data_IF_357795027019
#
_entry.id   IF_357795027019
#
_cell.length_a   1.000
_cell.length_b   1.000
_cell.length_c   1.000
_cell.angle_alpha   90.00
_cell.angle_beta   90.00
_cell.angle_gamma   90.00
#
_symmetry.space_group_name_H-M   'P 1'
#
loop_
_entity.id
_entity.type
_entity.pdbx_description
1 polymer ?
#
# COMPACT_ATOMS: atom_id res chain seq x y z
N UNK A 1 -61.72 -2.31 -15.41
CA UNK A 1 -61.90 -3.51 -14.62
C UNK A 1 -61.96 -4.63 -15.40
N UNK A 2 -61.16 -5.68 -14.71
CA UNK A 2 -60.84 -7.19 -14.75
C UNK A 2 -60.15 -7.59 -16.35
N UNK A 3 -58.77 -7.60 -15.86
CA UNK A 3 -58.30 -8.81 -16.90
C UNK A 3 -58.49 -9.90 -16.47
N UNK A 4 -58.84 -10.85 -17.52
CA UNK A 4 -59.10 -12.00 -17.63
C UNK A 4 -57.84 -13.11 -18.01
N UNK A 5 -56.98 -13.58 -16.99
CA UNK A 5 -56.17 -15.31 -17.46
C UNK A 5 -57.13 -16.24 -18.03
N UNK A 6 -56.37 -17.11 -18.76
CA UNK A 6 -55.77 -18.20 -18.54
C UNK A 6 -55.06 -18.78 -19.21
N UNK A 7 -54.80 -20.23 -19.59
CA UNK A 7 -54.76 -21.19 -18.49
C UNK A 7 -53.07 -21.65 -18.60
N UNK A 8 -52.98 -22.16 -17.73
CA UNK A 8 -51.66 -23.24 -17.24
C UNK A 8 -51.58 -24.77 -18.34
N UNK A 9 -50.61 -24.99 -18.48
CA UNK A 9 -49.76 -26.25 -19.31
C UNK A 9 -49.07 -26.85 -18.87
N UNK A 10 -49.00 -28.00 -18.37
CA UNK A 10 -47.90 -28.92 -17.65
C UNK A 10 -47.05 -29.68 -18.57
N UNK A 11 -45.64 -30.04 -17.75
CA UNK A 11 -44.72 -30.98 -17.70
C UNK A 11 -44.21 -31.20 -19.34
N UNK A 12 -42.70 -30.97 -19.33
CA UNK A 12 -42.27 -31.62 -20.35
C UNK A 12 -40.78 -31.71 -19.48
N UNK A 13 -40.12 -33.02 -19.17
CA UNK A 13 -39.28 -33.74 -18.59
C UNK A 13 -37.86 -33.56 -20.05
N UNK A 14 -36.71 -33.27 -19.51
CA UNK A 14 -35.58 -32.81 -20.64
C UNK A 14 -34.37 -32.52 -19.54
N UNK A 15 -33.85 -33.69 -19.65
CA UNK A 15 -32.69 -33.88 -18.77
C UNK A 15 -31.11 -33.20 -19.53
N UNK A 16 -30.39 -33.11 -19.20
CA UNK A 16 -29.09 -32.23 -20.36
C UNK A 16 -28.48 -31.49 -20.52
N UNK A 17 -27.79 -30.76 -19.67
CA UNK A 17 -26.89 -30.47 -20.40
C UNK A 17 -25.56 -29.41 -19.35
N UNK A 18 -24.72 -30.18 -18.82
CA UNK A 18 -23.92 -29.83 -17.21
C UNK A 18 -23.26 -28.86 -17.74
N UNK A 19 -22.97 -27.65 -17.60
CA UNK A 19 -22.19 -26.71 -17.97
C UNK A 19 -20.87 -26.11 -16.79
N UNK A 20 -20.26 -27.35 -16.83
CA UNK A 20 -18.80 -27.22 -15.77
C UNK A 20 -18.68 -25.39 -15.56
N UNK A 21 -18.88 -25.17 -14.48
CA UNK A 21 -18.00 -24.49 -13.83
C UNK A 21 -16.98 -24.88 -13.08
N UNK A 22 -15.52 -24.49 -14.08
CA UNK A 22 -14.53 -24.56 -13.83
C UNK A 22 -14.03 -24.07 -12.05
N UNK A 23 -14.47 -24.71 -11.40
CA UNK A 23 -13.22 -24.34 -9.98
C UNK A 23 -11.97 -24.44 -10.14
N UNK A 24 -11.30 -23.18 -10.05
CA UNK A 24 -9.88 -23.44 -9.85
C UNK A 24 -9.96 -24.35 -8.76
N UNK A 25 -9.03 -25.58 -8.72
CA UNK A 25 -8.32 -26.76 -8.17
C UNK A 25 -6.78 -26.21 -8.32
N UNK A 26 -5.90 -25.50 -7.65
CA UNK A 26 -4.20 -25.64 -7.96
C UNK A 26 -3.78 -26.67 -7.20
N UNK A 27 -3.85 -27.80 -7.50
CA UNK A 27 -2.94 -29.04 -6.79
C UNK A 27 -1.87 -28.60 -6.56
N UNK A 28 -1.65 -28.31 -5.17
CA UNK A 28 0.15 -28.13 -4.91
C UNK A 28 -0.05 -28.48 -3.11
N UNK A 29 0.44 -29.75 -2.94
CA UNK A 29 -0.31 -30.47 -1.21
C UNK A 29 1.64 -30.22 -1.40
N UNK A 30 1.45 -29.61 -0.09
CA UNK A 30 2.57 -29.75 1.16
C UNK A 30 1.89 -29.92 2.42
N UNK A 31 1.72 -31.05 3.23
CA UNK A 31 1.23 -30.97 4.57
C UNK A 31 1.55 -30.03 5.24
N UNK A 32 0.34 -29.36 5.82
CA UNK A 32 0.36 -28.35 7.19
C UNK A 32 1.08 -28.69 8.20
N UNK A 33 2.35 -27.71 8.74
CA UNK A 33 2.66 -27.44 9.75
C UNK A 33 1.52 -26.26 10.11
N UNK A 34 0.56 -26.08 11.44
CA UNK A 34 0.46 -24.93 11.88
C UNK A 34 1.33 -23.70 12.51
N UNK A 35 1.66 -22.78 10.93
CA UNK A 35 2.47 -21.43 11.32
C UNK A 35 2.10 -20.39 11.92
N UNK A 36 1.25 -19.93 12.99
CA UNK A 36 0.59 -18.77 13.35
C UNK A 36 0.69 -17.21 12.36
N UNK A 37 0.53 -17.34 11.04
CA UNK A 37 0.70 -15.90 10.00
C UNK A 37 -0.18 -15.06 10.59
N UNK A 38 0.47 -14.43 11.45
CA UNK A 38 -0.03 -13.05 11.76
C UNK A 38 0.61 -12.12 11.20
N UNK A 39 1.52 -12.12 10.51
CA UNK A 39 2.12 -11.52 9.47
C UNK A 39 1.33 -11.10 7.90
N UNK A 40 0.33 -11.68 7.72
CA UNK A 40 -0.41 -11.50 6.36
C UNK A 40 -1.05 -10.08 6.46
N UNK A 41 -0.99 -9.39 7.33
CA UNK A 41 -2.00 -7.70 7.21
C UNK A 41 -0.64 -6.55 6.95
N UNK A 42 0.68 -7.15 7.02
CA UNK A 42 1.85 -5.81 6.53
C UNK A 42 2.00 -6.06 5.49
N UNK A 43 1.83 -6.81 4.31
CA UNK A 43 2.26 -7.18 2.97
C UNK A 43 0.94 -6.12 2.16
N UNK A 44 -0.85 -6.33 2.42
CA UNK A 44 -1.57 -5.60 2.11
C UNK A 44 -1.40 -3.96 2.35
N UNK A 45 -0.62 -3.69 3.61
CA UNK A 45 -0.83 -2.16 4.02
C UNK A 45 0.67 -1.81 3.32
N UNK A 46 1.47 -2.27 2.95
CA UNK A 46 2.82 -1.93 1.63
C UNK A 46 1.69 -1.53 0.49
N UNK A 47 0.77 -1.92 -0.19
CA UNK A 47 0.45 -1.75 -1.21
C UNK A 47 -0.53 -0.19 -1.14
N UNK A 48 -0.93 0.19 -0.05
CA UNK A 48 -1.41 1.27 0.28
C UNK A 48 -1.14 2.07 0.46
N UNK A 49 0.18 2.82 1.13
CA UNK A 49 1.52 3.56 1.70
C UNK A 49 1.64 3.33 0.24
N UNK A 50 2.16 2.41 -0.83
CA UNK A 50 3.08 2.61 -1.61
C UNK A 50 1.97 3.01 -3.18
N UNK A 51 0.79 3.21 -2.44
CA UNK A 51 -0.28 3.74 -3.99
C UNK A 51 -0.56 4.49 -3.56
N UNK A 52 -0.49 5.29 -2.96
CA UNK A 52 -0.15 6.90 -1.87
C UNK A 52 0.71 7.80 -2.16
N UNK A 53 1.94 6.96 -1.89
CA UNK A 53 3.30 7.89 -1.71
C UNK A 53 4.00 7.98 -3.02
N UNK A 54 3.63 7.59 -4.43
CA UNK A 54 4.12 8.34 -5.21
C UNK A 54 4.09 9.48 -6.20
N UNK A 55 3.59 10.47 -5.20
CA UNK A 55 3.09 11.55 -5.43
C UNK A 55 4.46 12.53 -5.05
N UNK A 56 5.53 11.92 -5.07
CA UNK A 56 7.30 12.39 -5.00
C UNK A 56 8.20 11.76 -5.60
N UNK A 57 7.94 10.71 -6.69
CA UNK A 57 9.07 10.91 -7.37
C UNK A 57 9.44 11.63 -8.25
N UNK A 58 10.41 12.51 -8.62
CA UNK A 58 10.39 14.25 -9.63
C UNK A 58 10.78 13.18 -11.21
N UNK A 59 9.62 13.38 -11.88
CA UNK A 59 9.85 13.02 -13.02
C UNK A 59 11.22 12.96 -13.80
N UNK A 60 11.89 11.54 -13.83
CA UNK A 60 13.66 11.58 -14.46
C UNK A 60 13.39 12.14 -15.37
N UNK A 61 13.98 13.22 -15.38
CA UNK A 61 14.20 14.54 -16.74
C UNK A 61 15.48 13.76 -17.36
N UNK A 62 15.92 13.06 -17.09
CA UNK A 62 17.34 12.42 -16.96
C UNK A 62 16.93 11.49 -18.90
N UNK A 63 17.81 11.50 -19.80
CA UNK A 63 17.94 11.03 -21.04
C UNK A 63 17.88 9.80 -21.22
N UNK A 64 17.80 8.67 -20.08
CA UNK A 64 17.20 7.17 -20.16
C UNK A 64 16.03 7.38 -19.89
N UNK A 65 15.41 8.38 -18.87
CA UNK A 65 13.90 8.34 -18.70
C UNK A 65 13.22 7.97 -19.87
N UNK A 66 13.29 8.94 -20.81
CA UNK A 66 12.93 9.53 -21.92
C UNK A 66 12.89 8.32 -22.93
N UNK A 67 13.97 7.47 -22.98
CA UNK A 67 14.36 6.73 -23.57
C UNK A 67 12.81 5.14 -23.17
N UNK A 68 12.81 5.34 -21.86
CA UNK A 68 12.33 4.26 -21.06
C UNK A 68 10.62 4.44 -21.79
N UNK A 69 10.26 5.96 -21.08
CA UNK A 69 8.82 6.50 -21.87
C UNK A 69 8.67 6.16 -23.48
N UNK A 70 9.50 6.43 -23.89
CA UNK A 70 9.51 5.94 -25.52
C UNK A 70 9.31 4.50 -25.97
N UNK A 71 9.65 3.37 -25.26
CA UNK A 71 9.96 2.29 -25.21
C UNK A 71 8.06 1.48 -24.43
N UNK A 72 7.97 2.28 -23.15
CA UNK A 72 6.70 2.15 -22.89
C UNK A 72 5.93 2.20 -23.89
N UNK A 73 5.64 3.82 -24.30
CA UNK A 73 4.70 4.15 -25.25
C UNK A 73 4.70 3.35 -26.41
N UNK A 74 5.22 3.11 -27.10
CA UNK A 74 5.67 1.89 -28.09
C UNK A 74 4.69 0.93 -27.87
N UNK A 75 5.12 0.07 -26.96
CA UNK A 75 4.97 -1.01 -26.37
C UNK A 75 2.99 -1.07 -26.12
N UNK A 76 2.95 -0.24 -25.36
CA UNK A 76 1.45 0.33 -24.74
C UNK A 76 0.57 0.79 -26.49
N UNK A 77 1.03 1.51 -27.54
CA UNK A 77 0.40 1.91 -29.09
C UNK A 77 0.24 0.49 -29.31
N UNK A 78 1.09 -0.70 -29.37
CA UNK A 78 0.77 -1.46 -29.49
C UNK A 78 -0.10 -2.43 -28.84
N UNK A 79 -1.01 -2.10 -28.17
CA UNK A 79 -1.99 -2.49 -27.44
C UNK A 79 -3.59 -2.62 -28.00
N UNK A 80 -4.25 -3.73 -28.06
CA UNK A 80 -5.66 -3.53 -28.70
C UNK A 80 -6.44 -1.68 -27.82
N UNK A 81 -7.53 -1.16 -28.41
CA UNK A 81 -7.64 0.22 -28.31
C UNK A 81 -8.59 0.30 -26.82
N UNK A 82 -9.30 -1.46 -26.54
CA UNK A 82 -10.08 -1.98 -25.69
C UNK A 82 -9.30 -2.16 -24.44
N UNK A 83 -7.92 -2.93 -24.58
CA UNK A 83 -6.87 -3.07 -23.36
C UNK A 83 -6.63 -1.94 -23.12
N UNK A 84 -6.00 -0.70 -24.03
CA UNK A 84 -5.62 0.16 -23.80
C UNK A 84 -6.60 1.66 -22.84
N UNK A 85 -7.42 1.20 -23.00
CA UNK A 85 -8.81 1.79 -22.32
C UNK A 85 -8.72 1.34 -20.32
N UNK A 86 -8.86 0.03 -20.65
CA UNK A 86 -9.10 -0.78 -19.25
C UNK A 86 -7.77 -0.35 -18.07
N UNK A 87 -6.54 -0.48 -19.16
CA UNK A 87 -4.64 -0.27 -19.15
C UNK A 87 -4.86 1.17 -18.25
N UNK A 88 -5.55 2.27 -18.79
CA UNK A 88 -5.39 3.49 -18.48
C UNK A 88 -6.33 3.88 -17.25
N UNK A 89 -7.75 2.92 -17.53
CA UNK A 89 -8.31 3.52 -16.25
C UNK A 89 -8.03 2.59 -15.18
N UNK A 90 -7.43 1.19 -14.75
CA UNK A 90 -6.81 0.85 -13.19
C UNK A 90 -5.48 1.73 -13.19
N UNK A 91 -4.93 2.25 -14.32
CA UNK A 91 -4.12 3.61 -13.48
C UNK A 91 -4.52 4.34 -12.58
N UNK A 92 -5.65 4.86 -12.69
CA UNK A 92 -6.10 5.71 -12.05
C UNK A 92 -6.80 5.29 -10.83
N UNK A 93 -7.33 4.22 -10.97
CA UNK A 93 -7.55 3.23 -9.60
C UNK A 93 -6.86 3.62 -8.73
N UNK A 94 -5.32 2.89 -8.96
CA UNK A 94 -4.34 2.72 -7.84
C UNK A 94 -3.19 2.24 -8.81
N UNK A 95 -1.88 1.40 -7.87
CA UNK A 95 -1.04 0.90 -8.11
C UNK A 95 -1.62 -0.45 -8.01
N UNK A 96 -2.24 -0.99 -7.23
CA UNK A 96 -2.80 -2.00 -7.07
C UNK A 96 -4.47 -1.95 -7.33
N UNK A 97 -5.11 -2.59 -7.79
CA UNK A 97 -6.83 -2.47 -8.11
C UNK A 97 -7.49 -3.35 -7.91
N UNK A 98 -8.31 -3.77 -7.44
CA UNK A 98 -9.51 -4.69 -7.35
C UNK A 98 -10.41 -4.98 -8.87
N UNK A 99 -10.40 -5.82 -9.51
CA UNK A 99 -11.73 -6.19 -10.67
C UNK A 99 -12.87 -5.62 -10.63
N UNK A 100 -13.60 -5.49 -9.25
CA UNK A 100 -15.24 -5.24 -8.78
C UNK A 100 -14.89 -3.83 -8.67
N UNK A 101 -13.61 -2.86 -8.70
CA UNK A 101 -13.81 -1.51 -8.89
C UNK A 101 -13.60 -1.13 -10.10
N UNK A 102 -12.45 -1.75 -11.16
CA UNK A 102 -12.22 -1.38 -12.31
C UNK A 102 -13.45 -1.67 -13.30
N UNK A 103 -14.41 -2.62 -13.15
CA UNK A 103 -15.32 -3.29 -13.61
C UNK A 103 -16.36 -2.04 -13.67
N UNK A 104 -16.58 -1.45 -12.51
CA UNK A 104 -17.75 -0.55 -12.35
C UNK A 104 -17.39 0.77 -13.46
N UNK A 105 -16.11 1.24 -13.58
CA UNK A 105 -15.85 2.41 -14.22
C UNK A 105 -16.17 1.91 -16.09
N UNK A 106 -16.08 0.62 -15.96
CA UNK A 106 -16.21 0.41 -17.94
C UNK A 106 -17.45 -0.09 -18.25
N UNK A 107 -17.44 0.96 -19.71
CA UNK A 107 -18.57 0.54 -20.12
C UNK A 107 -19.19 -1.24 -20.41
N UNK A 108 -19.97 -1.71 -20.69
CA UNK A 108 -21.07 -2.53 -20.92
C UNK A 108 -19.75 -3.60 -21.97
N UNK A 109 -19.84 -3.19 -22.87
CA UNK A 109 -19.21 -4.34 -24.36
C UNK A 109 -17.61 -4.38 -23.30
N UNK A 110 -17.28 -3.48 -22.68
CA UNK A 110 -15.68 -3.93 -21.96
C UNK A 110 -15.46 -4.73 -20.67
N UNK A 111 -17.21 -4.48 -19.81
CA UNK A 111 -17.20 -5.85 -18.52
C UNK A 111 -17.23 -7.06 -19.41
N UNK A 112 -17.96 -7.69 -20.70
CA UNK A 112 -18.53 -8.76 -21.34
C UNK A 112 -16.52 -9.63 -21.51
N UNK A 113 -16.09 -8.71 -22.11
CA UNK A 113 -14.36 -9.40 -22.34
C UNK A 113 -13.23 -8.70 -20.87
N UNK A 114 -13.89 -8.40 -19.66
CA UNK A 114 -12.53 -7.68 -19.21
C UNK A 114 -11.54 -8.61 -18.22
N UNK A 115 -12.14 -10.03 -18.54
CA UNK A 115 -10.96 -11.35 -17.70
C UNK A 115 -10.23 -11.78 -18.88
N UNK A 116 -11.07 -11.49 -20.27
CA UNK A 116 -9.72 -12.22 -21.41
C UNK A 116 -8.75 -11.04 -21.78
N UNK A 117 -8.67 -9.34 -21.35
CA UNK A 117 -8.49 -8.30 -21.48
C UNK A 117 -7.37 -8.27 -20.04
N UNK A 118 -7.55 -8.76 -19.10
CA UNK A 118 -6.93 -8.86 -17.48
C UNK A 118 -6.02 -10.04 -17.79
N UNK A 119 -6.21 -10.92 -18.63
CA UNK A 119 -5.44 -12.56 -19.21
C UNK A 119 -4.25 -12.02 -19.99
N UNK A 120 -4.71 -11.41 -20.67
CA UNK A 120 -3.83 -10.55 -21.97
C UNK A 120 -2.38 -9.39 -21.01
N UNK A 121 -2.79 -8.66 -20.24
CA UNK A 121 -2.56 -7.87 -19.95
C UNK A 121 -1.40 -8.42 -18.61
N UNK A 122 -2.00 -9.34 -18.44
CA UNK A 122 -0.93 -10.26 -17.08
C UNK A 122 0.28 -11.08 -18.34
N UNK A 123 -0.21 -11.66 -19.30
CA UNK A 123 0.48 -12.49 -20.15
C UNK A 123 1.88 -11.65 -20.80
N UNK A 124 1.07 -10.25 -21.14
CA UNK A 124 1.81 -8.87 -21.53
C UNK A 124 2.91 -8.40 -20.51
N UNK A 125 2.68 -9.12 -19.39
CA UNK A 125 3.29 -8.19 -18.18
C UNK A 125 3.20 -6.85 -17.98
N UNK A 126 1.91 -6.57 -17.86
CA UNK A 126 1.79 -5.08 -17.55
C UNK A 126 1.33 -5.04 -15.90
N UNK A 127 0.75 -5.87 -15.56
CA UNK A 127 -0.04 -6.22 -14.44
C UNK A 127 0.34 -7.96 -14.10
N UNK A 128 0.42 -7.93 -12.23
CA UNK A 128 0.11 -9.30 -12.03
C UNK A 128 -0.87 -9.42 -10.98
N UNK A 129 -1.36 -10.39 -10.79
CA UNK A 129 -2.51 -11.03 -9.96
C UNK A 129 -1.91 -11.24 -8.34
N UNK A 130 -2.54 -10.37 -7.38
CA UNK A 130 -1.92 -10.90 -6.04
C UNK A 130 -2.24 -12.03 -5.42
N UNK A 131 -1.28 -12.76 -5.08
CA UNK A 131 -1.02 -13.40 -4.38
C UNK A 131 -2.00 -13.86 -3.07
N UNK A 132 -2.54 -12.69 -2.40
CA UNK A 132 -3.10 -12.84 -0.97
C UNK A 132 -4.59 -12.49 -0.86
N UNK A 133 -5.34 -11.62 -1.99
CA UNK A 133 -6.27 -11.15 -2.88
C UNK A 133 -6.79 -11.70 -4.04
N UNK A 134 -7.67 -12.72 -3.96
CA UNK A 134 -7.92 -13.27 -5.13
C UNK A 134 -8.95 -11.96 -6.20
N UNK A 135 -8.66 -11.91 -7.20
CA UNK A 135 -9.53 -10.33 -7.79
C UNK A 135 -9.09 -9.55 -7.86
N UNK A 136 -7.97 -9.39 -7.14
CA UNK A 136 -6.63 -7.94 -7.30
C UNK A 136 -5.21 -8.13 -8.01
N UNK A 137 -5.26 -6.70 -8.92
CA UNK A 137 -4.10 -6.85 -9.47
C UNK A 137 -3.46 -6.13 -9.79
N UNK A 138 -2.12 -5.67 -9.42
CA UNK A 138 -1.31 -4.61 -9.74
C UNK A 138 -0.31 -4.64 -10.59
N UNK A 139 0.31 -3.11 -10.57
CA UNK A 139 0.55 -3.02 -12.10
C UNK A 139 2.44 -3.71 -11.79
N UNK A 140 2.94 -4.19 -12.58
CA UNK A 140 4.74 -5.00 -12.54
C UNK A 140 5.61 -3.61 -12.27
N UNK A 141 5.30 -1.74 -12.50
CA UNK A 141 6.11 -1.39 -11.93
C UNK A 141 5.02 -0.08 -11.76
N UNK A 142 5.23 0.36 -10.65
CA UNK A 142 4.81 1.97 -10.17
C UNK A 142 4.97 3.05 -11.25
N UNK A 143 6.14 3.14 -12.01
CA UNK A 143 6.34 4.00 -12.93
C UNK A 143 5.82 3.45 -14.46
N UNK A 144 5.32 2.49 -14.81
CA UNK A 144 4.21 2.13 -15.87
C UNK A 144 2.74 2.75 -15.64
N UNK A 145 2.24 2.84 -14.47
CA UNK A 145 1.32 3.31 -13.73
C UNK A 145 1.29 4.54 -13.92
N UNK A 146 2.66 5.33 -13.36
CA UNK A 146 2.11 7.03 -13.42
C UNK A 146 2.28 7.17 -14.63
N UNK A 147 2.70 6.98 -15.84
CA UNK A 147 3.14 7.22 -16.82
C UNK A 147 1.54 7.01 -17.64
N UNK A 148 1.38 5.66 -17.49
CA UNK A 148 -0.36 5.46 -18.16
C UNK A 148 -1.50 6.66 -17.47
N UNK A 149 -1.36 6.80 -16.27
CA UNK A 149 -1.90 7.84 -15.42
C UNK A 149 -1.55 9.47 -16.14
N UNK A 150 -0.77 9.36 -16.68
CA UNK A 150 0.11 10.58 -17.06
C UNK A 150 -0.67 11.05 -18.67
N UNK A 151 -0.89 9.78 -19.33
CA UNK A 151 -1.68 10.11 -20.76
C UNK A 151 -3.12 10.11 -20.31
N UNK A 152 -3.77 9.90 -19.24
CA UNK A 152 -5.26 10.22 -19.29
C UNK A 152 -5.35 11.30 -19.25
N UNK A 153 -6.35 12.25 -19.71
CA UNK A 153 -6.81 13.47 -19.95
C UNK A 153 -7.01 13.76 -18.67
N UNK A 154 -6.84 15.12 -18.28
CA UNK A 154 -7.62 15.82 -16.87
C UNK A 154 -8.72 15.23 -16.37
N UNK A 155 -9.67 15.88 -17.66
CA UNK A 155 -11.27 15.86 -17.40
C UNK A 155 -11.21 13.82 -16.89
N UNK A 156 -10.88 13.29 -17.75
CA UNK A 156 -11.20 12.22 -17.61
C UNK A 156 -10.89 11.39 -16.01
N UNK A 157 -9.61 11.88 -16.08
CA UNK A 157 -8.64 11.73 -14.66
C UNK A 157 -10.02 11.97 -13.43
N UNK A 158 -10.06 13.09 -13.34
CA UNK A 158 -11.09 13.63 -12.47
C UNK A 158 -12.94 13.27 -12.80
N UNK A 159 -13.35 12.77 -13.59
CA UNK A 159 -14.23 11.78 -13.58
C UNK A 159 -13.96 10.31 -13.18
N UNK A 160 -13.23 9.65 -13.49
CA UNK A 160 -12.77 8.66 -13.10
C UNK A 160 -12.22 8.67 -11.11
N UNK A 161 -11.44 9.71 -11.09
CA UNK A 161 -11.94 9.65 -9.34
C UNK A 161 -13.32 9.87 -8.65
N UNK A 162 -13.95 10.67 -9.31
CA UNK A 162 -14.95 10.66 -8.60
C UNK A 162 -15.96 9.33 -9.10
N UNK A 163 -15.92 8.96 -10.15
CA UNK A 163 -16.78 7.39 -10.16
C UNK A 163 -15.92 6.10 -9.41
N UNK A 164 -14.49 6.52 -9.00
CA UNK A 164 -14.10 5.43 -8.14
C UNK A 164 -14.40 5.60 -6.40
N UNK A 165 -14.29 7.16 -6.02
CA UNK A 165 -14.75 7.48 -4.79
C UNK A 165 -16.28 7.12 -4.58
N UNK A 166 -17.32 7.52 -5.29
CA UNK A 166 -18.54 6.91 -4.82
C UNK A 166 -18.57 5.48 -5.12
N UNK A 167 -18.15 4.62 -6.04
CA UNK A 167 -18.30 3.44 -5.89
C UNK A 167 -17.59 2.40 -4.40
N UNK A 168 -16.21 3.00 -4.12
CA UNK A 168 -15.97 2.74 -3.08
C UNK A 168 -17.01 2.86 -1.85
N UNK A 169 -17.30 4.31 -1.81
CA UNK A 169 -18.24 4.76 -0.69
C UNK A 169 -19.68 3.99 -0.61
N UNK A 170 -19.98 3.42 -1.80
CA UNK A 170 -21.16 2.61 -1.44
C UNK A 170 -20.82 1.15 -0.62
N UNK A 171 -19.78 0.67 -1.24
CA UNK A 171 -19.24 -0.68 -1.34
C UNK A 171 -18.37 -1.20 0.24
N UNK A 172 -18.37 -0.02 1.03
CA UNK A 172 -17.31 0.02 1.74
C UNK A 172 -17.92 -0.51 3.33
N UNK A 173 -17.01 -0.69 4.02
CA UNK A 173 -17.45 -0.83 5.82
C UNK A 173 -16.54 -0.23 7.07
N UNK A 174 -16.18 1.02 6.73
CA UNK A 174 -15.39 2.10 7.17
C UNK A 174 -14.08 1.41 7.57
N UNK A 175 -13.10 0.61 7.41
CA UNK A 175 -11.89 0.12 7.40
C UNK A 175 -10.63 1.57 7.40
N UNK A 176 -9.94 1.86 7.96
CA UNK A 176 -9.23 2.96 7.59
C UNK A 176 -8.30 2.90 6.17
N UNK A 177 -8.00 2.13 6.09
CA UNK A 177 -7.18 1.58 4.03
C UNK A 177 -8.03 2.03 3.10
N UNK A 178 -9.51 1.60 3.46
CA UNK A 178 -10.70 1.75 2.80
C UNK A 178 -10.75 3.63 2.57
N UNK A 179 -11.00 4.21 3.71
CA UNK A 179 -11.26 5.28 4.05
C UNK A 179 -10.23 6.52 3.31
N UNK A 180 -8.88 5.64 3.60
CA UNK A 180 -7.70 6.19 2.99
C UNK A 180 -7.95 6.40 1.45
N UNK A 181 -8.55 5.14 1.02
CA UNK A 181 -8.54 4.98 -0.74
C UNK A 181 -9.98 6.14 -0.98
N UNK A 182 -10.94 5.98 -0.71
CA UNK A 182 -11.56 6.91 -0.29
C UNK A 182 -11.13 8.70 -0.66
N UNK A 183 -10.98 9.06 0.57
CA UNK A 183 -9.74 10.36 0.79
C UNK A 183 -8.63 10.58 -0.42
N UNK A 184 -8.11 9.76 -1.08
CA UNK A 184 -7.18 9.44 -2.21
C UNK A 184 -7.58 10.10 -3.48
N UNK A 185 -8.85 9.76 -3.74
CA UNK A 185 -9.93 10.13 -4.88
C UNK A 185 -10.53 11.25 -4.47
N UNK A 186 -11.14 11.34 -4.12
CA UNK A 186 -11.62 13.11 -3.12
C UNK A 186 -10.83 14.46 -2.80
N UNK A 187 -9.32 13.79 -2.87
CA UNK A 187 -8.49 14.91 -3.18
C UNK A 187 -8.21 15.19 -4.55
N UNK A 188 -8.60 14.22 -5.26
CA UNK A 188 -8.38 15.09 -6.71
C UNK A 188 -9.45 15.97 -7.57
N UNK A 189 -10.66 15.97 -6.71
CA UNK A 189 -11.70 16.81 -7.39
C UNK A 189 -12.78 17.21 -6.25
N UNK A 190 -12.60 16.88 -5.25
CA UNK A 190 -13.58 17.54 -4.08
C UNK A 190 -12.71 17.81 -3.07
N UNK A 191 -11.91 19.13 -2.50
CA UNK A 191 -11.61 18.92 -1.23
C UNK A 191 -11.82 19.39 0.10
N UNK A 192 -13.18 19.41 -0.03
CA UNK A 192 -14.05 19.20 1.65
C UNK A 192 -14.71 17.90 1.95
N UNK A 193 -14.85 16.93 0.70
CA UNK A 193 -14.55 15.36 0.92
C UNK A 193 -14.14 15.09 1.10
N UNK A 194 -12.50 15.37 1.20
CA UNK A 194 -11.41 15.02 1.58
C UNK A 194 -11.30 15.02 2.40
N UNK A 195 -11.27 16.12 3.15
CA UNK A 195 -10.81 16.34 4.26
C UNK A 195 -11.80 16.05 5.58
N UNK A 196 -13.09 15.36 5.06
CA UNK A 196 -14.26 14.71 5.64
C UNK A 196 -13.31 13.00 6.33
N UNK A 197 -12.54 12.78 4.61
CA UNK A 197 -12.87 10.96 4.82
C UNK A 197 -11.17 11.00 5.05
N UNK A 198 -10.65 11.82 5.18
CA UNK A 198 -8.94 12.54 5.26
C UNK A 198 -8.90 12.31 7.03
N UNK A 199 -10.22 12.59 7.63
CA UNK A 199 -9.83 13.04 9.17
C UNK A 199 -10.28 11.87 9.63
N UNK A 200 -11.07 10.78 9.23
CA UNK A 200 -11.70 9.83 9.43
C UNK A 200 -10.89 8.66 9.25
N UNK A 201 -9.86 8.45 7.76
CA UNK A 201 -8.89 7.91 7.98
C UNK A 201 -8.05 7.93 9.01
N UNK A 202 -7.50 9.04 9.22
CA UNK A 202 -6.14 9.36 10.15
C UNK A 202 -6.47 9.11 11.29
N UNK A 203 -8.00 9.38 11.79
CA UNK A 203 -8.58 8.54 13.11
C UNK A 203 -8.35 7.37 13.38
N UNK A 204 -8.88 6.35 11.87
CA UNK A 204 -8.64 5.08 12.38
C UNK A 204 -7.32 4.72 12.01
N UNK A 205 -6.31 5.11 11.64
CA UNK A 205 -5.13 4.74 11.39
C UNK A 205 -4.43 4.99 12.92
N UNK A 206 -4.49 6.08 13.41
CA UNK A 206 -4.43 6.09 15.17
C UNK A 206 -4.66 5.10 16.33
N UNK A 207 -6.00 4.29 15.67
CA UNK A 207 -5.72 3.22 16.68
C UNK A 207 -5.09 2.18 16.33
N UNK A 208 -4.03 1.99 15.78
CA UNK A 208 -3.53 1.44 15.51
C UNK A 208 -2.44 1.32 15.83
N UNK A 209 -1.19 -0.05 16.38
CA UNK A 209 0.19 0.25 16.93
C UNK A 209 1.01 -0.12 15.99
N UNK A 210 0.54 -0.05 14.93
CA UNK A 210 1.62 -0.58 13.58
C UNK A 210 2.32 0.95 13.18
N UNK A 211 3.62 1.13 13.19
CA UNK A 211 4.81 2.20 12.81
C UNK A 211 4.38 2.64 11.11
N UNK A 212 3.71 2.02 10.18
CA UNK A 212 3.68 1.91 8.98
C UNK A 212 2.26 2.94 8.73
N UNK A 213 1.20 2.39 10.00
CA UNK A 213 -0.10 3.56 9.30
C UNK A 213 0.08 4.49 10.10
N UNK A 214 0.95 4.67 10.78
CA UNK A 214 1.68 6.72 11.32
C UNK A 214 1.95 7.16 10.20
N UNK A 215 2.96 6.60 8.93
CA UNK A 215 3.25 7.21 8.31
C UNK A 215 2.01 7.80 7.49
N UNK A 216 1.23 6.65 6.97
CA UNK A 216 -0.09 6.75 6.47
C UNK A 216 -0.86 8.01 6.67
N UNK A 217 -1.19 7.84 8.13
CA UNK A 217 -1.56 9.24 8.87
C UNK A 217 -1.24 9.95 8.81
N UNK A 218 -0.10 10.64 8.62
CA UNK A 218 1.13 11.78 8.42
C UNK A 218 1.12 11.89 7.13
N UNK A 219 0.78 11.46 6.32
CA UNK A 219 0.30 11.87 4.57
C UNK A 219 -0.59 12.16 4.60
N UNK A 220 -1.26 11.67 4.66
CA UNK A 220 -3.01 11.96 4.94
C UNK A 220 -2.93 13.24 5.81
N UNK A 221 -2.62 13.82 6.62
CA UNK A 221 -3.16 14.95 7.54
C UNK A 221 -2.10 16.02 6.59
N UNK A 222 -0.70 15.84 6.12
CA UNK A 222 -0.11 16.93 5.54
C UNK A 222 -1.14 17.02 4.00
N UNK A 223 -1.50 16.09 3.73
CA UNK A 223 -2.06 16.72 2.31
C UNK A 223 -3.53 16.58 1.97
N UNK A 224 -4.31 17.09 3.55
CA UNK A 224 -5.16 17.68 4.30
C UNK A 224 -5.02 19.28 4.25
N UNK A 225 -3.94 19.88 4.69
CA UNK A 225 -3.27 21.05 5.21
C UNK A 225 -3.79 21.97 4.26
N UNK A 226 -3.84 21.83 2.94
CA UNK A 226 -3.95 22.73 1.96
C UNK A 226 -6.02 22.51 1.85
N UNK A 227 -6.84 21.73 2.26
CA UNK A 227 -8.21 21.35 2.26
C UNK A 227 -8.70 22.21 3.09
N UNK A 228 -8.06 22.82 4.28
CA UNK A 228 -8.47 23.41 5.58
C UNK A 228 -8.99 24.78 4.77
N UNK A 229 -10.58 25.21 5.43
CA UNK A 229 -10.86 26.86 5.32
C UNK A 229 -11.36 27.37 5.95
N UNK A 230 -11.68 26.61 6.97
CA UNK A 230 -11.94 27.20 8.10
C UNK A 230 -10.85 26.97 9.21
N UNK A 231 -10.74 27.94 10.60
CA UNK A 231 -10.37 27.68 11.66
C UNK A 231 -10.71 26.43 12.61
N UNK A 232 -11.59 26.06 12.11
CA UNK A 232 -12.46 25.08 12.46
C UNK A 232 -11.27 23.70 11.94
N UNK A 233 -11.55 23.37 10.58
CA UNK A 233 -10.02 22.26 9.69
C UNK A 233 -8.78 22.67 10.97
N UNK A 234 -8.65 23.63 11.05
CA UNK A 234 -7.08 23.62 11.05
C UNK A 234 -7.17 22.80 12.46
N UNK A 235 -7.61 23.33 13.56
CA UNK A 235 -7.53 22.77 14.51
C UNK A 235 -8.12 21.33 14.93
N UNK A 236 -8.52 20.96 14.45
CA UNK A 236 -9.08 19.21 13.78
C UNK A 236 -7.59 18.98 13.65
N UNK A 237 -6.69 19.39 12.55
CA UNK A 237 -5.73 18.91 12.03
C UNK A 237 -4.80 18.58 13.01
N UNK A 238 -4.46 20.14 13.90
CA UNK A 238 -3.63 19.70 14.67
C UNK A 238 -3.88 18.95 15.61
N UNK A 239 -5.36 19.00 16.50
CA UNK A 239 -5.12 17.97 17.45
C UNK A 239 -5.06 16.29 16.43
N UNK A 240 -4.94 15.95 15.25
CA UNK A 240 -4.63 15.02 15.09
C UNK A 240 -3.32 14.79 15.06
N UNK A 241 -2.95 15.59 14.86
CA UNK A 241 -1.31 15.58 14.60
C UNK A 241 -0.51 15.77 16.11
N UNK A 242 -1.19 16.36 17.18
CA UNK A 242 -0.69 15.92 18.71
C UNK A 242 -0.71 14.63 18.77
N UNK A 243 -2.05 13.90 18.75
CA UNK A 243 -1.99 12.97 18.17
C UNK A 243 -1.19 11.17 17.94
N UNK A 244 -1.04 11.89 17.03
CA UNK A 244 0.21 11.13 16.16
C UNK A 244 1.36 11.07 16.76
N UNK A 245 1.91 12.74 16.89
CA UNK A 245 3.44 12.66 17.38
C UNK A 245 3.10 11.98 18.89
N UNK A 246 2.08 11.96 20.02
CA UNK A 246 2.19 11.14 21.17
C UNK A 246 2.67 9.34 20.40
N UNK A 247 1.55 9.28 19.78
CA UNK A 247 1.82 7.71 19.20
C UNK A 247 3.19 7.42 18.66
N UNK A 248 3.93 8.42 17.45
CA UNK A 248 5.02 7.81 17.13
C UNK A 248 6.34 8.10 18.51
N UNK A 249 6.12 8.92 19.37
CA UNK A 249 6.79 9.11 20.64
C UNK A 249 6.66 7.87 20.98
N UNK A 250 5.79 7.48 21.35
CA UNK A 250 5.37 5.83 22.45
C UNK A 250 6.16 4.56 21.51
N UNK A 251 6.30 4.80 20.43
CA UNK A 251 6.65 3.60 19.42
C UNK A 251 8.15 2.75 20.05
N UNK A 252 7.96 2.28 21.29
CA UNK A 252 8.96 1.52 21.63
C UNK A 252 10.24 0.88 20.75
N UNK A 253 10.68 1.52 20.49
CA UNK A 253 12.19 0.84 19.68
C UNK A 253 13.29 0.02 20.58
N UNK A 254 13.10 -1.12 20.39
CA UNK A 254 13.96 -2.35 21.16
C UNK A 254 15.36 -1.59 20.78
N UNK A 255 16.12 -1.73 22.26
CA UNK A 255 17.49 -0.75 22.33
C UNK A 255 18.18 -2.15 22.22
N UNK A 256 18.12 -3.45 22.56
CA UNK A 256 18.91 -4.38 22.66
C UNK A 256 19.31 -4.92 21.59
N UNK A 257 18.76 -4.63 20.50
CA UNK A 257 18.43 -5.32 19.30
C UNK A 257 20.13 -4.44 18.35
N UNK A 258 20.24 -2.93 19.00
CA UNK A 258 21.66 -2.21 18.12
C UNK A 258 22.99 -2.04 18.55
N UNK A 259 22.63 -2.95 20.18
CA UNK A 259 23.78 -3.29 21.00
C UNK A 259 24.90 -4.13 20.78
N UNK A 260 23.69 -5.19 20.02
CA UNK A 260 24.21 -7.22 19.84
C UNK A 260 24.81 -6.90 18.14
N UNK A 261 24.35 -5.80 17.17
CA UNK A 261 25.26 -5.50 16.03
C UNK A 261 26.69 -5.52 16.41
N UNK A 262 26.68 -4.79 17.04
CA UNK A 262 28.27 -3.91 17.02
C UNK A 262 28.98 -5.09 17.91
N UNK A 263 28.51 -5.84 18.03
CA UNK A 263 29.41 -7.44 18.50
C UNK A 263 29.66 -8.25 17.48
N UNK A 264 28.57 -8.48 16.38
CA UNK A 264 28.25 -9.31 15.95
C UNK A 264 28.78 -9.12 14.40
N UNK A 265 28.97 -7.94 13.97
CA UNK A 265 29.67 -7.38 12.98
C UNK A 265 31.14 -7.53 13.15
N UNK A 266 31.42 -7.15 14.37
CA UNK A 266 33.00 -7.21 15.03
C UNK A 266 33.33 -8.59 14.68
N UNK A 267 32.43 -9.66 15.19
CA UNK A 267 32.63 -11.14 14.69
C UNK A 267 32.97 -11.08 13.46
N UNK A 268 31.84 -10.95 12.39
CA UNK A 268 31.35 -11.00 10.86
C UNK A 268 33.18 -11.23 10.74
N UNK A 269 33.17 -9.42 10.71
CA UNK A 269 34.30 -9.02 10.29
C UNK A 269 35.73 -9.91 10.60
N UNK A 270 35.75 -9.66 11.81
CA UNK A 270 37.00 -10.85 12.19
C UNK A 270 37.44 -12.39 11.29
N UNK A 271 35.87 -12.86 11.21
CA UNK A 271 35.79 -14.37 10.87
C UNK A 271 35.97 -14.40 9.19
N UNK A 272 35.30 -12.92 8.20
CA UNK A 272 35.96 -12.83 7.39
C UNK A 272 37.44 -12.95 6.96
N UNK A 273 38.16 -11.82 7.94
CA UNK A 273 39.77 -11.51 7.82
C UNK A 273 40.72 -13.30 7.97
N UNK A 274 40.07 -14.06 9.08
CA UNK A 274 40.58 -15.16 8.95
C UNK A 274 40.57 -16.03 8.26
N UNK A 275 39.78 -15.91 7.69
CA UNK A 275 39.33 -16.57 6.24
C UNK A 275 40.20 -16.19 4.91
N UNK A 276 40.16 -14.89 4.30
CA UNK A 276 40.75 -14.85 3.73
C UNK A 276 42.42 -14.38 3.66
N UNK A 277 42.92 -14.47 5.17
CA UNK A 277 44.37 -14.76 5.67
C UNK A 277 44.84 -15.96 5.23
N UNK A 278 44.05 -17.36 5.42
CA UNK A 278 44.64 -18.60 5.32
C UNK A 278 45.11 -19.12 4.26
N UNK A 279 44.67 -18.29 2.56
CA UNK A 279 45.06 -19.05 1.04
C UNK A 279 46.47 -18.50 0.59
N UNK A 280 47.07 -18.08 1.52
CA UNK A 280 48.55 -17.96 0.72
C UNK A 280 49.51 -18.75 2.02
N UNK A 281 50.24 -19.74 1.14
CA UNK A 281 51.67 -20.51 1.23
C UNK A 281 51.84 -21.19 2.83
N UNK A 282 51.79 -22.19 2.40
CA UNK A 282 52.73 -23.62 3.26
C UNK A 282 53.06 -23.87 4.47
N UNK A 283 52.92 -25.17 5.47
CA UNK A 283 53.17 -25.24 6.45
C UNK A 283 54.73 -24.88 7.36
N UNK A 284 55.08 -24.93 8.36
CA UNK A 284 56.20 -25.34 9.11
C UNK A 284 55.19 -26.02 10.12
N UNK A 285 55.64 -27.03 10.36
CA UNK A 285 55.00 -28.33 11.37
C UNK A 285 55.86 -27.78 12.61
N UNK A 286 55.27 -27.10 14.02
CA UNK A 286 55.67 -27.49 14.85
C UNK A 286 54.51 -28.28 15.98
N UNK A 287 54.23 -29.39 16.55
CA UNK A 287 53.66 -30.47 16.74
C UNK A 287 53.55 -30.05 18.23
N UNK A 288 52.00 -30.09 18.64
CA UNK A 288 51.17 -29.92 19.66
C UNK A 288 50.01 -30.82 19.77
N UNK A 289 50.35 -32.20 20.38
CA UNK A 289 49.07 -33.01 20.77
C UNK A 289 48.17 -32.28 21.63
N UNK A 290 47.16 -31.92 21.31
CA UNK A 290 45.78 -32.07 22.51
C UNK A 290 44.85 -32.70 22.12
N UNK A 291 44.44 -34.15 22.40
CA UNK A 291 43.21 -34.81 22.36
C UNK A 291 41.88 -34.53 21.58
N UNK A 292 41.45 -35.01 20.35
CA UNK A 292 40.88 -35.56 19.99
C UNK A 292 40.19 -36.49 21.01
N UNK A 293 38.75 -35.07 21.38
CA UNK A 293 37.48 -35.68 21.69
C UNK A 293 36.57 -34.99 21.56
N UNK A 294 35.83 -35.67 20.71
CA UNK A 294 33.63 -34.91 20.06
C UNK A 294 33.74 -33.76 19.80
N UNK A 295 33.81 -33.70 18.17
CA UNK A 295 33.49 -33.03 17.35
C UNK A 295 32.84 -33.62 15.89
N UNK A 296 31.58 -34.36 16.26
CA UNK A 296 30.19 -34.95 15.45
C UNK A 296 29.49 -33.83 15.71
N UNK A 297 30.13 -32.17 15.66
CA UNK A 297 28.98 -31.40 15.77
C UNK A 297 27.48 -31.54 14.34
N UNK A 298 26.50 -31.97 14.48
CA UNK A 298 25.85 -32.81 13.43
C UNK A 298 25.74 -31.53 12.96
N UNK A 299 25.32 -31.73 11.20
CA UNK A 299 25.21 -30.67 10.22
C UNK A 299 23.64 -30.20 10.57
N UNK A 300 22.78 -30.60 11.01
CA UNK A 300 21.76 -29.63 11.37
C UNK A 300 21.51 -28.88 13.08
N UNK A 301 22.27 -28.83 13.73
CA UNK A 301 22.86 -28.12 14.50
C UNK A 301 23.45 -26.50 13.81
N UNK A 302 24.50 -27.24 12.86
CA UNK A 302 25.21 -25.64 12.42
C UNK A 302 24.25 -24.86 11.44
N UNK A 303 23.01 -26.08 10.48
CA UNK A 303 22.33 -25.73 9.52
C UNK A 303 20.95 -24.78 10.84
N UNK A 304 20.80 -25.08 11.53
CA UNK A 304 19.58 -24.19 12.79
C UNK A 304 20.12 -23.18 13.10
N UNK A 305 22.11 -23.07 13.66
CA UNK A 305 22.33 -21.91 13.91
C UNK A 305 22.14 -20.84 13.11
N UNK A 306 22.78 -21.38 11.41
CA UNK A 306 22.90 -20.55 10.10
C UNK A 306 21.02 -19.95 10.02
N UNK A 307 20.34 -20.55 9.86
CA UNK A 307 18.82 -19.93 9.71
C UNK A 307 18.84 -19.06 11.22
N UNK A 308 18.90 -19.66 12.39
CA UNK A 308 18.43 -18.58 13.34
C UNK A 308 19.29 -17.25 13.56
N UNK A 309 20.60 -17.28 12.85
CA UNK A 309 22.04 -16.28 12.67
C UNK A 309 21.01 -14.96 11.59
N UNK A 310 20.51 -15.63 10.54
CA UNK A 310 19.59 -15.14 9.33
C UNK A 310 18.68 -14.29 10.17
N UNK A 311 17.65 -15.03 10.79
CA UNK A 311 16.31 -14.35 11.36
C UNK A 311 16.71 -13.32 12.32
N UNK A 312 17.83 -13.51 13.47
CA UNK A 312 18.37 -12.30 14.26
C UNK A 312 18.96 -11.35 13.08
N UNK A 313 19.28 -11.42 11.98
CA UNK A 313 19.65 -10.14 11.61
C UNK A 313 18.54 -9.63 10.49
N UNK A 314 18.13 -10.24 10.13
CA UNK A 314 16.14 -9.35 9.57
C UNK A 314 15.88 -8.77 10.98
N UNK A 315 15.75 -9.39 11.74
CA UNK A 315 15.09 -8.83 12.89
C UNK A 315 15.21 -7.44 13.46
N UNK A 316 17.23 -7.79 13.32
CA UNK A 316 17.85 -6.26 13.52
C UNK A 316 17.92 -5.12 12.47
N UNK A 317 17.84 -5.56 11.49
CA UNK A 317 17.31 -4.60 10.17
C UNK A 317 15.89 -4.15 10.24
N UNK A 318 15.03 -4.84 10.69
CA UNK A 318 13.81 -4.68 10.86
C UNK A 318 13.50 -3.11 12.02
N UNK A 319 14.28 -3.79 13.03
CA UNK A 319 14.28 -2.90 13.84
C UNK A 319 14.82 -1.34 14.25
N UNK A 320 16.63 -1.69 13.12
CA UNK A 320 16.93 -0.85 12.94
C UNK A 320 16.42 0.74 12.04
N UNK A 321 15.10 0.07 10.83
CA UNK A 321 14.33 0.79 10.10
C UNK A 321 13.30 1.09 10.47
N UNK A 322 12.47 0.23 11.46
CA UNK A 322 11.73 1.50 12.10
C UNK A 322 12.44 2.33 12.73
N UNK A 323 13.77 2.04 13.77
CA UNK A 323 14.17 3.46 14.54
C UNK A 323 14.36 4.31 13.37
N UNK A 324 14.83 4.77 12.16
CA UNK A 324 15.35 5.68 11.02
C UNK A 324 13.63 5.94 10.99
N UNK A 325 12.56 5.12 10.27
CA UNK A 325 11.26 5.65 9.99
C UNK A 325 10.54 6.92 11.19
N UNK A 326 10.78 6.09 12.63
CA UNK A 326 10.31 6.83 13.03
C UNK A 326 10.82 8.14 13.62
N UNK A 327 12.10 8.45 13.72
CA UNK A 327 13.06 9.72 13.58
C UNK A 327 12.33 10.76 12.62
N UNK A 328 12.45 9.93 11.19
CA UNK A 328 12.52 10.71 10.25
C UNK A 328 11.00 11.59 10.17
N UNK A 329 9.93 10.55 10.76
CA UNK A 329 8.64 11.04 11.03
C UNK A 329 8.17 12.02 11.96
N UNK A 330 9.15 11.90 13.25
CA UNK A 330 9.02 13.35 14.33
C UNK A 330 9.51 14.42 13.30
N UNK A 331 10.43 14.28 12.50
CA UNK A 331 11.15 15.90 12.28
C UNK A 331 10.41 16.43 11.03
N UNK A 332 9.12 15.53 10.46
CA UNK A 332 7.97 15.66 9.64
C UNK A 332 6.89 16.28 10.19
N UNK A 333 6.95 15.66 11.61
CA UNK A 333 5.50 15.60 11.78
C UNK A 333 5.63 17.56 12.62
N UNK A 334 6.96 17.43 13.30
CA UNK A 334 7.36 19.03 13.48
C UNK A 334 7.04 19.78 12.48
N UNK A 335 7.46 19.76 10.95
CA UNK A 335 7.66 20.80 9.85
C UNK A 335 5.95 20.68 9.81
N UNK A 336 4.87 20.00 9.80
CA UNK A 336 3.57 19.94 9.22
C UNK A 336 2.86 21.11 10.70
N UNK A 337 3.48 21.03 11.87
CA UNK A 337 2.98 21.65 13.08
C UNK A 337 3.06 23.28 12.77
N UNK A 338 4.30 23.96 12.20
CA UNK A 338 4.93 24.72 11.45
C UNK A 338 3.59 25.20 10.53
N UNK A 339 3.29 24.29 9.46
CA UNK A 339 2.33 24.83 8.54
C UNK A 339 1.27 25.25 8.65
N UNK A 340 0.41 24.49 9.99
CA UNK A 340 -0.60 24.18 10.68
C UNK A 340 -1.02 25.75 11.25
N UNK A 341 0.03 26.03 11.99
CA UNK A 341 0.04 27.32 13.01
C UNK A 341 0.43 28.70 12.00
N UNK A 342 1.11 28.56 11.12
CA UNK A 342 1.10 29.32 9.94
C UNK A 342 -0.25 29.90 8.90
N UNK A 343 -1.12 28.21 8.73
CA UNK A 343 -2.14 28.67 8.00
C UNK A 343 -3.17 29.15 9.15
N UNK A 344 -3.32 28.47 10.46
CA UNK A 344 -4.20 29.31 11.65
C UNK A 344 -3.81 30.68 11.74
N UNK A 345 -3.01 31.08 12.04
CA UNK A 345 -2.74 32.51 11.75
C UNK A 345 -2.87 33.44 10.56
N UNK A 346 -3.22 33.07 9.34
CA UNK A 346 -4.05 33.62 8.35
C UNK A 346 -5.34 33.46 8.16
N UNK A 347 -5.77 32.09 8.76
CA UNK A 347 -7.16 32.16 8.29
C UNK A 347 -7.77 33.11 10.00
N UNK A 348 -7.04 32.93 10.80
CA UNK A 348 -8.14 34.25 12.14
C UNK A 348 -7.43 35.84 12.01
N UNK A 349 -6.09 35.81 11.12
CA UNK A 349 -6.29 37.49 10.49
C UNK A 349 -7.25 37.80 9.98
N UNK A 350 -7.49 37.19 8.84
CA UNK A 350 -9.23 37.07 7.82
C UNK A 350 -10.36 37.50 8.49
N UNK A 351 -11.08 38.83 8.47
CA UNK A 351 -11.95 39.91 8.86
C UNK A 351 -13.52 39.25 8.47
N UNK A 352 -13.30 38.49 7.03
CA UNK A 352 -14.33 37.20 6.74
C UNK A 352 -14.54 35.99 7.38
N UNK A 353 -13.69 35.56 8.58
CA UNK A 353 -13.85 34.55 9.27
C UNK A 353 -15.08 34.58 10.68
N UNK A 354 -15.38 35.78 10.88
CA UNK A 354 -16.51 36.19 12.00
C UNK A 354 -17.55 36.20 11.58
N UNK A 355 -17.94 35.84 10.12
CA UNK A 355 -19.68 35.71 9.59
C UNK A 355 -20.00 34.49 8.98
N UNK A 356 -19.02 33.77 9.19
CA UNK A 356 -19.44 32.52 8.44
C UNK A 356 -20.21 31.50 9.96
N UNK A 357 -21.65 32.06 10.07
CA UNK A 357 -22.35 31.20 10.75
C UNK A 357 -23.31 30.34 9.38
N UNK A 358 -22.35 30.06 8.49
CA UNK A 358 -22.76 28.89 7.21
C UNK A 358 -22.91 27.78 7.41
N UNK A 359 -23.99 27.13 7.46
CA UNK A 359 -24.57 25.41 7.70
C UNK A 359 -23.40 24.58 7.15
N UNK A 360 -22.69 24.14 8.54
CA UNK A 360 -21.99 23.22 8.12
C UNK A 360 -22.68 22.10 8.30
N UNK A 361 -22.49 21.03 7.46
CA UNK A 361 -23.06 20.08 7.46
C UNK A 361 -23.60 19.35 8.78
N UNK A 362 -24.61 19.60 9.60
CA UNK A 362 -25.05 19.26 11.05
C UNK A 362 -24.34 18.23 10.96
N UNK A 363 -24.23 17.48 10.44
CA UNK A 363 -23.66 15.88 10.89
C UNK A 363 -22.37 15.64 11.23
N UNK A 364 -21.05 16.45 10.61
CA UNK A 364 -19.95 16.40 11.32
C UNK A 364 -19.81 16.09 12.80
N UNK A 365 -20.68 15.19 13.87
CA UNK A 365 -20.55 14.26 15.25
C UNK A 365 -19.03 14.00 14.53
N UNK A 366 -17.76 14.32 14.79
CA UNK A 366 -17.04 13.35 15.23
C UNK A 366 -17.10 13.13 16.69
N UNK A 367 -17.78 11.81 17.17
CA UNK A 367 -18.02 11.79 18.43
C UNK A 367 -16.75 11.95 19.59
N UNK A 368 -16.03 12.78 19.59
CA UNK A 368 -14.89 12.76 20.61
C UNK A 368 -13.91 14.25 20.16
N UNK A 369 -14.81 15.47 20.48
CA UNK A 369 -14.56 16.91 20.94
C UNK A 369 -14.81 17.00 21.64
#
# INVERSE_FOLDING_TARGET
>A
LRVKAPPTIAHGHGQLSRAGSKVFVINGGIESDELHINGSRSLLRSHVAESYAVARDPKPTSPKSKQLDHLLLIRFGNLQQEIQRILRKASVVGVSFSVSVLRNLLSPHLREHLEEYLETLVNQKWIYPDLTCSNTFEFVHTYVRQLLYDLTPPSERNNLHQLTAEYLLQTHSGEASQLASIWYHFKQFNPEQALEYGVRAASAFLESEELYDYVDCFEILLNNSVCCVTVHDIRVLQHLTKKLDKAVTNVVVQPEVLCRTKGWLWRLFVHRKCITENNSTTPRVTSYSARSNDAILNNKTASQVLVQSAADSVKCANELDRGRTRLQLLEKISLLWRELDEKYTELSASPASHDQSLSHPKDWQIPFL
#
